data_IF_155102727838
#
_entry.id   IF_155102727838
#
_cell.length_a   1.000
_cell.length_b   1.000
_cell.length_c   1.000
_cell.angle_alpha   90.00
_cell.angle_beta   90.00
_cell.angle_gamma   90.00
#
_symmetry.space_group_name_H-M   'P 1'
#
loop_
_entity.id
_entity.type
_entity.pdbx_description
1 polymer ?
#
# COMPACT_ATOMS: atom_id res chain seq x y z
N UNK A 1 2.82 39.61 0.18
CA UNK A 1 4.17 37.83 -0.28
C UNK A 1 4.23 38.16 1.27
N UNK A 2 3.76 36.54 1.46
CA UNK A 2 3.86 35.45 2.53
C UNK A 2 4.04 34.46 2.14
N UNK A 3 5.43 33.95 1.45
CA UNK A 3 5.94 32.97 1.51
C UNK A 3 6.02 31.70 2.06
N UNK A 4 4.39 30.70 2.34
CA UNK A 4 4.17 29.89 3.23
C UNK A 4 5.07 28.61 2.26
N UNK A 5 6.03 28.46 2.79
CA UNK A 5 6.54 27.12 2.32
C UNK A 5 5.71 25.56 2.28
N UNK A 6 5.43 25.02 0.98
CA UNK A 6 4.19 24.14 0.98
C UNK A 6 5.25 22.94 1.44
N UNK A 7 5.22 22.30 2.59
CA UNK A 7 5.64 21.42 2.89
C UNK A 7 4.97 19.82 2.14
N UNK A 8 5.38 19.70 1.08
CA UNK A 8 4.84 18.57 0.19
C UNK A 8 5.45 17.08 0.85
N UNK A 9 4.72 16.77 1.86
CA UNK A 9 4.79 14.97 2.33
C UNK A 9 3.81 14.19 0.96
N UNK A 10 4.58 13.86 -0.27
CA UNK A 10 3.97 13.61 -0.99
C UNK A 10 3.22 12.27 -1.29
N UNK A 11 1.64 12.92 -1.26
CA UNK A 11 0.93 13.30 -1.95
C UNK A 11 -0.85 13.27 -1.92
N UNK A 12 -0.86 13.20 -0.76
CA UNK A 12 -2.32 14.22 -0.04
C UNK A 12 -1.87 14.11 1.48
N UNK A 13 -3.10 14.73 1.90
CA UNK A 13 -3.16 15.07 3.40
C UNK A 13 -4.11 13.92 3.72
N UNK A 14 -3.67 13.52 5.53
CA UNK A 14 -4.67 12.25 5.95
C UNK A 14 -6.00 12.83 5.91
N UNK A 15 -7.08 11.73 6.24
CA UNK A 15 -7.06 10.76 5.92
C UNK A 15 -7.15 10.92 4.05
N UNK A 16 -6.16 10.52 3.39
CA UNK A 16 -6.06 10.42 1.89
C UNK A 16 -6.99 9.07 1.50
N UNK A 17 -8.15 8.82 1.36
CA UNK A 17 -9.02 7.80 0.63
C UNK A 17 -8.81 7.74 -0.70
N UNK A 18 -8.16 8.51 -1.28
CA UNK A 18 -7.74 8.47 -2.91
C UNK A 18 -6.33 7.59 -3.24
N UNK A 19 -6.87 6.40 -3.91
CA UNK A 19 -6.10 5.38 -4.09
C UNK A 19 -4.70 6.22 -4.99
N UNK A 20 -3.63 5.82 -4.25
CA UNK A 20 -2.50 6.37 -5.18
C UNK A 20 -2.16 5.59 -5.93
N UNK A 21 -2.57 5.70 -7.09
CA UNK A 21 -2.19 5.22 -8.35
C UNK A 21 -1.22 5.33 -9.43
N UNK A 22 0.03 5.04 -8.39
CA UNK A 22 1.51 5.21 -9.36
C UNK A 22 2.01 3.41 -9.64
N UNK A 23 1.73 2.84 -8.86
CA UNK A 23 2.28 1.27 -8.98
C UNK A 23 1.66 0.32 -9.28
N UNK A 24 0.81 0.69 -10.80
CA UNK A 24 -0.55 -0.44 -10.63
C UNK A 24 0.54 -1.61 -12.17
N UNK A 25 1.28 -0.38 -12.91
CA UNK A 25 1.91 -1.38 -13.78
C UNK A 25 2.81 -2.21 -13.51
N UNK A 26 3.95 -1.55 -12.43
CA UNK A 26 4.94 -2.19 -11.54
C UNK A 26 4.32 -3.43 -10.89
N UNK A 27 3.17 -3.24 -9.70
CA UNK A 27 2.34 -4.28 -8.91
C UNK A 27 2.58 -5.39 -10.71
N UNK A 28 1.67 -5.32 -11.18
CA UNK A 28 0.91 -6.26 -12.75
C UNK A 28 1.97 -7.29 -13.04
N UNK A 29 3.66 -6.33 -13.34
CA UNK A 29 4.63 -6.91 -14.26
C UNK A 29 5.48 -7.59 -13.00
N UNK A 30 5.55 -7.05 -12.16
CA UNK A 30 5.79 -8.12 -10.81
C UNK A 30 5.22 -9.05 -10.56
N UNK A 31 3.64 -8.96 -10.16
CA UNK A 31 2.83 -10.66 -10.28
C UNK A 31 2.97 -11.29 -11.25
N UNK A 32 2.84 -10.70 -12.43
CA UNK A 32 2.92 -11.23 -14.30
C UNK A 32 4.49 -12.30 -14.04
N UNK A 33 5.31 -11.89 -13.92
CA UNK A 33 6.56 -12.24 -13.96
C UNK A 33 6.67 -13.48 -12.88
N UNK A 34 6.55 -13.46 -11.64
CA UNK A 34 6.44 -14.19 -10.12
C UNK A 34 5.60 -15.35 -11.21
N UNK A 35 4.80 -15.79 -11.97
CA UNK A 35 4.61 -17.03 -12.47
C UNK A 35 5.09 -17.59 -12.87
N UNK A 36 6.45 -16.85 -13.52
CA UNK A 36 7.45 -18.01 -14.03
C UNK A 36 8.46 -18.11 -13.37
N UNK A 37 8.72 -19.73 -13.40
CA UNK A 37 9.94 -20.42 -12.67
C UNK A 37 11.50 -20.53 -13.44
N UNK A 38 11.41 -20.51 -15.12
CA UNK A 38 11.72 -19.86 -15.78
C UNK A 38 12.51 -19.10 -16.70
N UNK A 39 13.50 -18.40 -17.21
CA UNK A 39 14.17 -17.39 -18.21
C UNK A 39 13.68 -17.31 -19.52
N UNK A 40 12.67 -18.31 -19.50
CA UNK A 40 12.44 -18.59 -21.34
C UNK A 40 10.80 -19.34 -21.01
N UNK A 41 9.84 -19.23 -20.88
CA UNK A 41 8.84 -20.04 -20.66
C UNK A 41 8.01 -20.64 -22.07
N UNK A 42 7.46 -21.43 -22.09
CA UNK A 42 6.76 -21.89 -23.10
C UNK A 42 5.33 -20.92 -23.19
N UNK A 43 5.02 -20.79 -24.92
CA UNK A 43 3.83 -19.67 -25.32
C UNK A 43 2.30 -19.90 -24.88
N UNK A 44 2.29 -21.78 -24.28
CA UNK A 44 1.94 -21.90 -23.60
C UNK A 44 1.02 -22.15 -22.40
N UNK A 45 2.61 -21.63 -21.53
CA UNK A 45 2.52 -21.28 -19.83
C UNK A 45 1.90 -19.96 -20.20
N UNK A 46 2.72 -18.77 -21.12
CA UNK A 46 2.29 -17.87 -21.13
C UNK A 46 0.76 -17.52 -21.51
N UNK A 47 0.29 -17.74 -22.34
CA UNK A 47 -1.17 -18.27 -22.60
C UNK A 47 -1.88 -18.67 -21.27
N UNK A 48 -1.45 -19.43 -20.64
CA UNK A 48 -2.05 -19.96 -19.86
C UNK A 48 -2.33 -18.89 -18.41
N UNK A 49 -1.04 -18.54 -18.02
CA UNK A 49 -1.11 -17.21 -16.86
C UNK A 49 -1.70 -15.97 -17.32
N UNK A 50 -1.63 -15.99 -19.04
CA UNK A 50 -2.46 -14.49 -19.21
C UNK A 50 -4.22 -15.27 -18.68
N UNK A 51 -4.31 -15.90 -18.80
CA UNK A 51 -5.84 -16.57 -18.97
C UNK A 51 -6.60 -16.88 -17.05
N UNK A 52 -5.75 -17.13 -16.35
CA UNK A 52 -5.64 -17.15 -14.78
C UNK A 52 -5.84 -15.55 -14.57
N UNK A 53 -5.01 -14.85 -15.26
CA UNK A 53 -5.40 -13.61 -14.33
C UNK A 53 -6.26 -12.62 -14.91
N UNK A 54 -6.65 -13.07 -15.81
CA UNK A 54 -8.24 -12.69 -16.56
C UNK A 54 -9.29 -13.13 -16.26
N UNK A 55 -9.30 -14.29 -15.98
CA UNK A 55 -10.25 -15.00 -14.82
C UNK A 55 -10.44 -14.48 -13.47
N UNK A 56 -9.42 -14.45 -13.04
CA UNK A 56 -9.13 -13.82 -11.36
C UNK A 56 -9.73 -12.24 -11.42
N UNK A 57 -9.67 -11.35 -12.40
CA UNK A 57 -9.85 -10.24 -12.79
C UNK A 57 -11.37 -9.83 -12.61
N UNK A 58 -11.46 -10.79 -13.81
CA UNK A 58 -13.25 -11.26 -14.15
C UNK A 58 -14.19 -11.50 -12.64
N UNK A 59 -13.59 -12.48 -11.57
CA UNK A 59 -13.98 -12.58 -10.65
C UNK A 59 -14.06 -11.18 -9.61
N UNK A 60 -12.59 -10.68 -9.37
CA UNK A 60 -12.71 -9.42 -8.92
C UNK A 60 -14.16 -8.27 -9.20
N UNK A 61 -13.83 -8.32 -10.23
CA UNK A 61 -15.29 -7.10 -10.95
C UNK A 61 -16.72 -7.51 -10.97
N UNK A 62 -16.94 -9.21 -10.80
CA UNK A 62 -18.43 -9.72 -10.23
C UNK A 62 -18.30 -9.28 -8.81
N UNK A 63 -17.71 -9.65 -8.09
CA UNK A 63 -17.64 -9.72 -6.91
C UNK A 63 -18.08 -8.31 -6.09
N UNK A 64 -17.29 -6.95 -7.23
CA UNK A 64 -17.58 -5.57 -6.59
C UNK A 64 -19.18 -5.35 -7.28
N UNK A 65 -19.19 -5.83 -8.51
CA UNK A 65 -20.69 -5.62 -8.94
C UNK A 65 -21.48 -5.92 -8.03
N UNK A 66 -21.65 -6.96 -7.22
CA UNK A 66 -22.36 -7.80 -6.46
C UNK A 66 -22.56 -7.40 -5.38
N UNK A 67 -21.46 -6.06 -4.39
CA UNK A 67 -21.50 -5.39 -3.65
C UNK A 67 -20.54 -6.03 -2.29
N UNK A 68 -19.72 -7.29 -2.78
CA UNK A 68 -19.17 -8.00 -1.83
C UNK A 68 -17.51 -6.94 -1.74
N UNK A 69 -17.33 -6.26 -0.67
CA UNK A 69 -16.53 -5.52 -0.02
C UNK A 69 -15.57 -6.27 0.66
N UNK A 70 -14.49 -6.68 0.51
CA UNK A 70 -13.68 -6.90 1.36
C UNK A 70 -13.56 -6.71 2.66
N UNK A 71 -13.36 -6.87 4.02
CA UNK A 71 -13.13 -6.81 5.08
C UNK A 71 -11.58 -6.32 5.29
N UNK A 72 -11.52 -4.88 5.27
CA UNK A 72 -10.07 -4.35 5.60
C UNK A 72 -9.55 -5.00 6.86
N UNK A 73 -8.53 -5.38 6.97
CA UNK A 73 -7.69 -6.15 7.68
C UNK A 73 -8.03 -4.91 9.05
N UNK A 74 -7.91 -5.86 10.36
CA UNK A 74 -7.97 -4.72 11.36
C UNK A 74 -6.87 -3.66 11.94
N UNK A 75 -5.68 -4.92 11.37
CA UNK A 75 -4.26 -3.79 11.90
C UNK A 75 -4.21 -2.75 10.64
N UNK A 76 -5.16 -2.69 9.37
CA UNK A 76 -4.69 -1.61 8.67
C UNK A 76 -6.00 -0.67 8.97
N UNK A 77 -6.84 -0.98 9.55
CA UNK A 77 -8.13 0.04 10.26
C UNK A 77 -7.41 0.86 11.67
N UNK A 78 -6.40 -0.13 12.30
CA UNK A 78 -6.11 0.58 13.65
C UNK A 78 -4.81 1.31 13.16
N UNK A 79 -4.34 1.61 11.84
CA UNK A 79 -3.11 2.02 11.20
C UNK A 79 -3.83 3.12 10.93
N UNK A 80 -5.04 3.22 10.44
CA UNK A 80 -6.03 4.46 9.36
C UNK A 80 -6.12 5.34 11.00
N UNK A 81 -6.83 5.00 11.77
CA UNK A 81 -7.26 5.45 12.88
C UNK A 81 -6.19 5.99 13.46
N UNK A 82 -4.89 5.82 13.68
CA UNK A 82 -3.76 6.06 14.32
C UNK A 82 -3.16 7.70 13.77
N UNK A 83 -3.26 7.10 12.30
CA UNK A 83 -2.50 8.72 11.46
C UNK A 83 -3.68 9.11 11.66
N UNK A 84 -4.64 9.26 11.42
CA UNK A 84 -5.90 10.17 11.74
C UNK A 84 -5.66 11.15 13.01
N UNK A 85 -5.94 11.07 14.19
CA UNK A 85 -5.59 11.34 15.63
C UNK A 85 -3.82 11.59 15.57
N UNK A 86 -3.42 11.05 14.73
CA UNK A 86 -2.17 12.00 14.88
C UNK A 86 -1.85 13.32 14.07
N UNK A 87 -2.80 13.27 12.92
CA UNK A 87 -2.75 14.45 11.90
C UNK A 87 -3.69 15.06 12.34
N UNK A 88 -4.50 14.91 13.63
CA UNK A 88 -5.25 16.03 13.74
C UNK A 88 -4.33 16.58 15.42
N UNK A 89 -3.46 16.01 15.87
CA UNK A 89 -2.76 17.03 16.76
C UNK A 89 -1.40 17.09 15.81
N UNK A 90 -0.70 17.19 14.68
CA UNK A 90 -0.34 17.86 13.92
C UNK A 90 -1.11 19.22 13.45
N UNK A 91 -2.37 18.89 13.22
CA UNK A 91 -3.04 20.57 12.74
C UNK A 91 -2.94 21.39 13.85
N UNK A 92 -3.11 20.90 15.00
CA UNK A 92 -2.90 22.04 16.42
C UNK A 92 -1.42 22.07 16.52
N UNK A 93 -0.45 21.12 16.75
CA UNK A 93 0.55 21.62 17.57
C UNK A 93 1.77 22.63 16.11
N UNK A 94 1.50 22.07 14.78
CA UNK A 94 2.31 22.23 13.60
C UNK A 94 3.46 21.85 13.90
N UNK A 95 4.09 21.00 14.38
CA UNK A 95 5.46 20.24 15.36
C UNK A 95 5.39 18.98 14.00
N UNK A 96 6.19 19.24 12.72
CA UNK A 96 6.37 18.60 11.73
C UNK A 96 6.98 16.91 12.45
N UNK A 97 8.31 17.16 13.37
CA UNK A 97 9.04 16.59 13.84
C UNK A 97 7.91 15.26 14.68
N UNK A 98 7.70 15.98 15.80
CA UNK A 98 6.97 14.97 16.82
C UNK A 98 6.18 13.99 15.80
N UNK A 99 5.09 14.82 14.75
CA UNK A 99 4.61 13.85 13.94
C UNK A 99 5.05 12.88 13.31
N UNK A 100 6.15 13.21 12.41
CA UNK A 100 7.02 12.08 11.78
C UNK A 100 7.37 10.97 12.81
N UNK A 101 7.76 10.95 14.06
CA UNK A 101 7.90 10.44 15.01
C UNK A 101 6.88 9.11 15.08
N UNK A 102 5.56 9.72 15.41
CA UNK A 102 4.85 8.94 15.68
C UNK A 102 4.13 7.98 14.20
N UNK A 103 4.34 8.31 13.02
CA UNK A 103 3.80 7.66 11.81
C UNK A 103 5.33 7.44 10.99
N UNK A 104 6.01 7.96 11.08
CA UNK A 104 7.25 7.05 10.19
C UNK A 104 7.43 5.58 10.78
N UNK A 105 7.10 5.37 11.94
CA UNK A 105 7.68 3.63 12.29
C UNK A 105 7.10 2.60 11.32
N UNK A 106 6.16 2.87 10.39
CA UNK A 106 6.13 1.81 8.98
C UNK A 106 7.22 1.47 8.30
N UNK A 107 8.83 2.59 8.80
CA UNK A 107 9.86 1.98 8.21
C UNK A 107 11.11 1.91 9.11
N UNK A 108 10.92 1.53 10.61
CA UNK A 108 11.36 1.07 11.28
C UNK A 108 12.79 0.22 10.90
N UNK A 109 13.99 0.17 10.25
CA UNK A 109 14.54 -0.92 9.90
C UNK A 109 15.13 -1.64 10.78
N UNK A 110 14.49 -3.03 10.12
CA UNK A 110 14.74 -4.34 10.97
C UNK A 110 16.03 -4.29 11.57
N UNK A 111 16.11 -4.17 12.83
CA UNK A 111 17.45 -4.41 14.23
C UNK A 111 17.85 -5.45 14.13
N UNK A 112 18.90 -6.37 13.97
CA UNK A 112 19.23 -7.73 13.73
C UNK A 112 18.92 -8.45 15.67
N UNK A 113 18.53 -7.67 16.48
CA UNK A 113 17.95 -7.56 17.71
C UNK A 113 16.42 -8.00 17.20
N UNK A 114 15.67 -8.06 16.44
CA UNK A 114 14.75 -9.35 16.46
C UNK A 114 14.36 -10.40 15.48
N UNK A 115 15.87 -10.85 15.46
CA UNK A 115 15.75 -12.47 14.65
C UNK A 115 16.21 -13.63 16.10
N UNK A 116 16.51 -12.75 17.33
CA UNK A 116 16.69 -13.75 18.48
C UNK A 116 15.80 -13.94 19.27
N UNK A 117 14.44 -13.40 19.18
CA UNK A 117 13.27 -13.64 19.90
C UNK A 117 11.76 -14.63 18.87
N UNK A 118 12.50 -14.98 18.06
CA UNK A 118 11.64 -15.89 17.20
C UNK A 118 12.05 -17.09 17.10
N UNK A 119 12.46 -18.05 18.26
CA UNK A 119 12.24 -19.45 18.62
C UNK A 119 11.39 -19.74 19.71
#
# INVERSE_FOLDING_TARGET
>A
MKAGGVFHIWAATPPDNLVRTTNGAESYHTNYNRQFYAPHPNVHMVGYVLKEIQCETALKIKSIQRGCQNTIRSEMKQHTALLLECWEMFLEERDVIKFLSHVANRYKPICEEDFENSE
#
